data_IF_414723168900
#
_entry.id   IF_414723168900
#
_cell.length_a   1.000
_cell.length_b   1.000
_cell.length_c   1.000
_cell.angle_alpha   90.00
_cell.angle_beta   90.00
_cell.angle_gamma   90.00
#
_symmetry.space_group_name_H-M   'P 1'
#
loop_
_entity.id
_entity.type
_entity.pdbx_description
1 polymer ?
#
# COMPACT_ATOMS: atom_id res chain seq x y z
N UNK A 1 -61.59 -3.97 20.45
CA UNK A 1 -60.13 -3.97 20.70
C UNK A 1 -59.00 -5.00 20.18
N UNK A 2 -59.49 -6.39 19.94
CA UNK A 2 -58.66 -7.16 19.11
C UNK A 2 -58.43 -6.30 18.09
N UNK A 3 -59.41 -6.13 16.91
CA UNK A 3 -59.29 -5.67 15.35
C UNK A 3 -57.92 -4.90 15.07
N UNK A 4 -58.45 -3.92 16.27
CA UNK A 4 -57.60 -2.19 16.20
C UNK A 4 -56.15 -2.75 16.63
N UNK A 5 -55.51 -3.28 17.50
CA UNK A 5 -54.23 -4.28 17.65
C UNK A 5 -53.78 -5.01 16.59
N UNK A 6 -54.60 -5.73 15.68
CA UNK A 6 -53.93 -6.15 14.32
C UNK A 6 -53.35 -5.60 13.38
N UNK A 7 -54.75 -4.37 12.98
CA UNK A 7 -54.46 -3.42 12.09
C UNK A 7 -52.69 -2.51 12.51
N UNK A 8 -52.80 -2.19 13.56
CA UNK A 8 -51.11 -1.68 14.23
C UNK A 8 -50.06 -2.40 13.88
N UNK A 9 -50.31 -4.10 14.25
CA UNK A 9 -49.20 -4.65 13.95
C UNK A 9 -48.70 -4.49 12.49
N UNK A 10 -49.74 -4.85 11.61
CA UNK A 10 -49.35 -4.86 10.24
C UNK A 10 -49.02 -3.64 9.67
N UNK A 11 -49.46 -2.55 10.03
CA UNK A 11 -49.09 -1.40 9.47
C UNK A 11 -47.38 -0.80 10.12
N UNK A 12 -47.16 -1.19 11.53
CA UNK A 12 -45.85 -0.84 11.83
C UNK A 12 -44.90 -1.78 11.14
N UNK A 13 -45.36 -3.26 11.04
CA UNK A 13 -43.99 -4.06 10.02
C UNK A 13 -44.27 -3.79 8.62
N UNK A 14 -45.01 -3.34 7.96
CA UNK A 14 -44.81 -2.33 6.58
C UNK A 14 -43.45 -1.37 6.54
N UNK A 15 -44.04 -0.13 7.54
CA UNK A 15 -43.21 0.89 8.10
C UNK A 15 -41.47 -0.05 8.36
N UNK A 16 -41.70 -0.59 9.37
CA UNK A 16 -40.07 -0.91 9.69
C UNK A 16 -39.80 -2.01 8.36
N UNK A 17 -40.51 -2.76 6.89
CA UNK A 17 -39.98 -3.15 5.24
C UNK A 17 -39.55 -2.24 5.09
N UNK A 18 -40.15 -1.04 4.83
CA UNK A 18 -39.86 0.27 3.66
C UNK A 18 -38.74 0.90 4.28
N UNK A 19 -38.37 0.82 5.78
CA UNK A 19 -37.57 1.51 6.46
C UNK A 19 -36.14 0.89 6.18
N UNK A 20 -36.45 -0.42 6.21
CA UNK A 20 -35.13 -1.48 6.04
C UNK A 20 -34.92 -1.27 4.63
N UNK A 21 -36.08 -1.70 3.26
CA UNK A 21 -35.67 -1.85 2.23
C UNK A 21 -35.30 0.10 1.27
N UNK A 22 -35.25 0.93 2.32
CA UNK A 22 -34.77 2.29 1.89
C UNK A 22 -33.58 2.82 2.43
N UNK A 23 -33.07 2.11 3.51
CA UNK A 23 -31.83 2.14 4.32
C UNK A 23 -30.21 1.30 3.37
N UNK A 24 -31.04 0.24 2.61
CA UNK A 24 -29.70 -0.20 1.80
C UNK A 24 -29.81 0.58 0.61
N UNK A 25 -28.97 1.84 0.85
CA UNK A 25 -28.69 2.65 -0.78
C UNK A 25 -27.92 1.35 -0.88
N UNK A 26 -27.22 0.99 -2.11
CA UNK A 26 -26.14 -0.03 -2.45
C UNK A 26 -25.24 1.06 -2.78
N UNK A 27 -23.97 0.69 -1.48
CA UNK A 27 -23.44 1.20 -1.98
C UNK A 27 -22.40 0.68 -2.93
N UNK A 28 -22.13 2.05 -3.68
CA UNK A 28 -21.76 1.99 -5.13
C UNK A 28 -20.04 1.49 -4.82
N UNK A 29 -19.74 0.29 -5.65
CA UNK A 29 -18.85 -0.38 -5.53
C UNK A 29 -17.95 0.91 -6.14
N UNK A 30 -16.58 0.73 -5.06
CA UNK A 30 -15.59 1.78 -5.29
C UNK A 30 -15.58 2.09 -6.81
N UNK A 31 -15.51 3.34 -7.17
CA UNK A 31 -15.22 3.53 -8.71
C UNK A 31 -13.37 2.95 -8.62
N UNK A 32 -13.64 2.16 -10.01
CA UNK A 32 -12.08 1.42 -9.89
C UNK A 32 -11.20 2.61 -10.05
N UNK A 33 -10.13 2.52 -9.60
CA UNK A 33 -8.43 3.60 -9.50
C UNK A 33 -8.20 3.19 -10.57
N UNK A 34 -8.13 4.41 -11.53
CA UNK A 34 -6.89 3.92 -12.84
C UNK A 34 -5.67 4.13 -12.89
N UNK A 35 -5.22 3.20 -13.27
CA UNK A 35 -3.88 2.97 -13.69
C UNK A 35 -3.03 4.22 -14.39
N UNK A 36 -2.24 4.76 -13.98
CA UNK A 36 -1.48 6.19 -15.04
C UNK A 36 -0.25 5.48 -15.09
N UNK A 37 -0.20 5.08 -16.24
CA UNK A 37 1.76 4.59 -16.72
C UNK A 37 2.06 5.44 -17.65
N UNK A 38 3.67 5.57 -17.63
CA UNK A 38 4.51 6.32 -18.46
C UNK A 38 4.62 5.40 -19.72
N UNK A 39 5.37 5.59 -20.61
CA UNK A 39 5.97 5.39 -22.01
C UNK A 39 6.10 3.73 -22.02
N UNK A 40 7.08 3.58 -20.85
CA UNK A 40 7.59 2.15 -20.83
C UNK A 40 6.87 1.37 -20.05
N UNK A 41 5.39 2.13 -19.45
CA UNK A 41 5.09 0.85 -18.58
C UNK A 41 4.99 1.02 -17.38
N UNK A 42 5.91 1.60 -16.74
CA UNK A 42 5.83 1.77 -15.20
C UNK A 42 5.26 3.32 -14.86
N UNK A 43 4.52 3.12 -13.65
CA UNK A 43 3.77 4.21 -13.41
C UNK A 43 4.12 5.02 -13.24
N UNK A 44 3.15 6.02 -13.77
CA UNK A 44 3.89 8.08 -13.45
C UNK A 44 3.36 8.27 -11.97
N UNK A 45 4.00 7.39 -11.43
CA UNK A 45 3.74 7.97 -9.78
C UNK A 45 3.88 9.77 -9.34
N UNK A 46 4.16 10.10 -10.23
CA UNK A 46 3.65 12.25 -10.49
C UNK A 46 2.03 12.01 -10.49
N UNK A 47 1.39 11.64 -11.34
CA UNK A 47 0.23 11.81 -11.57
C UNK A 47 -0.64 11.33 -9.88
N UNK A 48 -0.47 10.58 -9.25
CA UNK A 48 -1.24 10.08 -7.33
C UNK A 48 -1.27 11.54 -6.84
N UNK A 49 -1.70 11.85 -6.09
CA UNK A 49 -1.81 12.37 -4.54
C UNK A 49 -0.78 12.38 -3.78
N UNK A 50 0.20 12.48 -3.08
CA UNK A 50 0.55 12.05 -1.87
C UNK A 50 -0.22 12.51 -0.56
N UNK A 51 -0.08 11.11 0.12
CA UNK A 51 -0.38 11.58 1.39
C UNK A 51 0.21 12.22 2.35
N UNK A 52 -0.15 12.65 3.36
CA UNK A 52 0.12 13.10 4.81
C UNK A 52 1.42 11.98 5.39
N UNK A 53 2.78 12.28 5.14
CA UNK A 53 3.68 11.30 5.51
C UNK A 53 3.61 10.99 7.17
N UNK A 54 2.94 12.40 7.80
CA UNK A 54 3.24 12.37 9.60
C UNK A 54 2.14 10.93 9.67
N UNK A 55 0.98 10.72 8.84
CA UNK A 55 0.07 9.64 9.38
C UNK A 55 0.77 8.15 8.93
N UNK A 56 1.84 8.10 8.74
CA UNK A 56 2.63 6.95 8.53
C UNK A 56 3.90 6.75 9.43
N UNK A 57 4.11 7.15 10.04
CA UNK A 57 5.09 7.12 11.12
C UNK A 57 5.06 6.33 12.30
N UNK A 58 5.26 5.36 12.64
CA UNK A 58 5.62 4.18 13.30
C UNK A 58 6.52 4.10 14.49
N UNK A 59 7.72 5.17 14.33
CA UNK A 59 8.09 4.98 15.43
C UNK A 59 9.04 6.64 15.24
N UNK A 60 8.97 7.31 16.01
CA UNK A 60 9.53 8.71 16.47
C UNK A 60 10.87 8.56 17.69
N UNK A 61 11.86 9.19 16.86
CA UNK A 61 13.15 9.06 18.03
C UNK A 61 13.76 7.33 18.35
N UNK A 62 15.06 7.77 19.25
CA UNK A 62 15.64 7.07 19.52
C UNK A 62 15.98 5.69 18.73
N UNK A 63 16.99 6.11 18.05
CA UNK A 63 17.24 4.90 16.99
C UNK A 63 17.07 5.08 15.49
N UNK A 64 16.52 4.27 14.31
CA UNK A 64 16.16 4.53 13.04
C UNK A 64 14.74 4.85 12.56
N UNK A 65 14.22 6.59 12.55
CA UNK A 65 12.72 6.83 12.03
C UNK A 65 12.23 5.75 11.52
N UNK A 66 11.11 4.68 11.50
CA UNK A 66 10.13 4.16 10.88
C UNK A 66 8.93 4.44 10.67
N UNK A 67 8.58 4.96 9.24
CA UNK A 67 7.21 5.10 8.63
C UNK A 67 7.25 3.46 7.77
N UNK A 68 6.18 3.43 7.55
CA UNK A 68 5.45 2.36 6.61
C UNK A 68 3.77 1.95 6.45
N UNK A 69 3.36 1.61 5.67
CA UNK A 69 2.25 0.90 5.10
C UNK A 69 1.91 -0.24 4.73
N UNK A 70 0.45 -0.60 4.68
CA UNK A 70 -0.05 -1.77 4.71
C UNK A 70 -0.64 -1.69 3.31
N UNK A 71 -0.59 -2.69 2.44
CA UNK A 71 -2.11 -2.53 1.15
C UNK A 71 -3.19 -3.98 1.74
N UNK A 72 -4.40 -3.89 0.86
CA UNK A 72 -5.67 -5.06 1.01
C UNK A 72 -4.85 -6.02 0.17
N UNK A 73 -3.59 -5.78 -0.75
CA UNK A 73 -3.20 -7.39 -1.11
C UNK A 73 -2.34 -8.13 -0.25
N UNK A 74 -1.82 -7.32 1.08
CA UNK A 74 -1.40 -8.43 2.22
C UNK A 74 0.11 -7.86 1.59
N UNK A 75 0.77 -6.33 1.22
CA UNK A 75 1.66 -6.26 1.27
C UNK A 75 1.52 -5.10 2.68
N UNK A 76 2.98 -5.15 2.93
CA UNK A 76 3.26 -4.57 4.43
C UNK A 76 4.90 -3.90 3.60
N UNK A 77 5.18 -2.45 3.94
CA UNK A 77 6.48 -2.15 2.99
C UNK A 77 6.81 -0.92 4.27
N UNK A 78 8.06 -1.14 4.59
CA UNK A 78 8.67 -0.19 5.80
C UNK A 78 9.64 0.29 5.19
N UNK A 79 10.16 1.90 5.75
CA UNK A 79 11.23 2.55 5.36
C UNK A 79 12.25 2.73 6.60
N UNK A 80 13.69 2.64 6.18
CA UNK A 80 14.40 2.97 7.27
C UNK A 80 15.64 3.73 6.66
N UNK A 81 16.08 5.00 7.81
CA UNK A 81 16.59 5.85 7.41
C UNK A 81 17.97 6.18 8.42
N UNK A 82 19.03 5.93 8.09
CA UNK A 82 20.10 6.22 8.65
C UNK A 82 21.36 7.02 8.02
N UNK A 83 21.54 8.45 8.68
CA UNK A 83 23.14 8.81 8.00
C UNK A 83 22.93 8.89 6.78
N UNK A 84 21.74 9.44 5.97
CA UNK A 84 21.39 9.59 4.58
C UNK A 84 21.92 8.20 3.61
N UNK A 85 21.52 7.31 4.34
CA UNK A 85 20.89 5.59 3.75
C UNK A 85 19.90 5.38 4.12
N UNK A 86 19.19 5.47 3.13
CA UNK A 86 17.73 4.97 3.05
C UNK A 86 17.27 3.75 2.34
N UNK A 87 16.49 2.88 3.23
CA UNK A 87 16.09 1.18 2.66
C UNK A 87 14.61 1.73 2.35
N UNK A 88 14.09 1.02 1.72
CA UNK A 88 12.34 0.21 2.05
C UNK A 88 12.31 -0.97 1.39
N UNK A 89 11.78 -1.91 2.49
CA UNK A 89 11.81 -3.02 2.73
C UNK A 89 10.25 -3.80 2.37
N UNK A 90 9.89 -3.91 1.29
CA UNK A 90 8.23 -4.59 1.44
C UNK A 90 8.11 -6.04 1.53
N UNK A 91 7.31 -6.57 2.08
CA UNK A 91 7.00 -8.35 2.42
C UNK A 91 5.56 -8.52 1.63
N UNK A 92 5.12 -9.30 1.19
CA UNK A 92 3.99 -9.58 0.56
C UNK A 92 4.34 -10.65 -0.66
N UNK A 93 2.70 -10.46 -1.21
CA UNK A 93 3.04 -11.78 -2.48
C UNK A 93 3.59 -11.32 -4.00
N UNK A 94 4.78 -11.55 -4.11
CA UNK A 94 5.52 -11.28 -5.12
C UNK A 94 5.16 -12.35 -6.04
N UNK A 95 4.39 -12.71 -6.63
CA UNK A 95 3.62 -13.65 -7.85
C UNK A 95 5.05 -13.29 -8.92
N UNK A 96 5.88 -14.54 -9.28
CA UNK A 96 6.87 -14.82 -10.33
C UNK A 96 8.18 -13.98 -10.02
N UNK A 97 8.40 -14.02 -8.63
CA UNK A 97 9.73 -13.69 -8.20
C UNK A 97 10.38 -14.45 -8.15
N UNK A 98 12.20 -14.19 -8.52
CA UNK A 98 13.07 -15.06 -8.08
C UNK A 98 12.90 -15.68 -7.01
N UNK A 99 13.17 -17.02 -7.02
CA UNK A 99 13.33 -18.31 -5.89
C UNK A 99 11.76 -17.91 -4.61
N UNK A 100 11.26 -18.01 -5.42
CA UNK A 100 9.45 -17.64 -4.82
C UNK A 100 9.84 -16.63 -3.56
N UNK A 101 10.61 -15.52 -3.46
CA UNK A 101 10.77 -14.33 -3.04
C UNK A 101 9.40 -13.52 -2.13
N UNK A 102 9.45 -13.30 -0.96
CA UNK A 102 8.79 -12.31 -0.10
C UNK A 102 9.38 -11.26 0.26
N UNK A 103 10.12 -11.12 -0.05
CA UNK A 103 10.95 -9.48 0.24
C UNK A 103 11.32 -9.30 -0.99
N UNK A 104 11.42 -7.56 -1.14
CA UNK A 104 11.82 -6.59 -2.09
C UNK A 104 12.87 -5.70 -1.25
N UNK A 105 13.60 -5.63 -1.24
CA UNK A 105 14.71 -4.35 -0.64
C UNK A 105 15.19 -3.29 -1.73
N UNK A 106 14.46 -2.06 -1.42
CA UNK A 106 15.05 -0.44 -2.53
C UNK A 106 16.28 -0.25 -1.32
N UNK A 107 17.23 0.36 -1.58
CA UNK A 107 17.96 1.14 -1.25
C UNK A 107 18.86 2.02 -1.86
N UNK A 108 19.14 3.43 -1.34
CA UNK A 108 19.86 4.58 -1.89
C UNK A 108 20.99 5.14 -1.18
N UNK A 109 21.67 5.94 -1.03
CA UNK A 109 22.90 6.44 -1.02
C UNK A 109 22.97 7.90 -0.92
N UNK A 110 22.58 8.81 -0.05
CA UNK A 110 22.29 10.65 -0.37
C UNK A 110 20.80 10.71 -0.85
N UNK A 111 20.67 12.08 -1.10
CA UNK A 111 19.83 12.68 -2.19
C UNK A 111 20.25 12.02 -3.70
N UNK A 112 21.77 12.14 -4.07
CA UNK A 112 22.01 12.39 -5.30
C UNK A 112 22.74 11.22 -5.46
N UNK A 113 23.22 10.41 -4.80
CA UNK A 113 23.84 8.85 -4.90
C UNK A 113 23.45 7.94 -5.65
N UNK A 114 23.00 7.37 -7.03
CA UNK A 114 21.97 6.49 -7.25
C UNK A 114 21.60 5.39 -6.24
N UNK A 115 20.60 4.68 -6.95
CA UNK A 115 19.72 3.30 -6.00
C UNK A 115 21.04 3.04 -6.41
N UNK A 116 20.99 1.98 -5.55
CA UNK A 116 21.57 0.60 -5.92
C UNK A 116 20.87 -0.89 -6.22
N UNK A 117 21.35 -1.23 -7.16
CA UNK A 117 19.92 -2.62 -7.85
C UNK A 117 19.62 -3.15 -6.70
N UNK A 118 18.04 -3.45 -6.64
CA UNK A 118 17.04 -3.68 -6.12
C UNK A 118 17.48 -5.19 -5.83
N UNK A 119 16.98 -5.92 -4.73
CA UNK A 119 17.00 -7.48 -4.34
C UNK A 119 15.37 -7.74 -4.13
N UNK A 120 15.35 -9.01 -4.86
CA UNK A 120 14.22 -9.88 -4.33
C UNK A 120 15.08 -10.90 -3.25
N UNK A 121 14.64 -11.31 -2.25
CA UNK A 121 15.01 -12.22 -1.44
C UNK A 121 13.70 -13.45 -0.41
N UNK A 122 13.77 -14.22 0.13
CA UNK A 122 12.84 -15.12 0.94
C UNK A 122 13.51 -14.37 2.37
N UNK A 123 12.73 -14.76 3.20
CA UNK A 123 12.65 -14.33 4.84
C UNK A 123 11.52 -14.62 5.62
N UNK A 124 12.19 -15.27 6.42
CA UNK A 124 10.97 -15.64 7.69
C UNK A 124 10.23 -14.62 8.97
N UNK A 125 11.83 -13.79 8.60
CA UNK A 125 12.14 -12.85 9.58
C UNK A 125 11.28 -11.17 9.54
N UNK A 126 10.37 -10.93 11.10
CA UNK A 126 10.21 -9.40 10.57
C UNK A 126 10.23 -8.58 9.71
N UNK A 127 9.81 -7.84 9.02
CA UNK A 127 10.49 -6.38 8.57
C UNK A 127 11.09 -5.26 9.00
N UNK A 128 10.67 -5.45 10.50
CA UNK A 128 11.39 -4.06 11.39
C UNK A 128 12.20 -5.23 11.95
N UNK A 129 13.69 -4.88 12.25
CA UNK A 129 14.62 -5.20 13.11
C UNK A 129 14.43 -4.49 14.57
N UNK A 130 13.81 -3.49 14.71
CA UNK A 130 13.29 -2.43 15.58
C UNK A 130 12.46 -3.31 16.27
N UNK A 131 12.61 -3.65 17.78
CA UNK A 131 11.90 -4.29 18.54
C UNK A 131 10.58 -3.59 19.08
N UNK A 132 9.23 -4.30 18.89
CA UNK A 132 8.02 -3.40 19.28
C UNK A 132 7.30 -3.47 18.44
N UNK A 133 7.75 -3.51 17.19
CA UNK A 133 6.67 -2.99 16.23
C UNK A 133 6.62 -3.92 15.02
N UNK A 134 5.18 -4.34 15.06
CA UNK A 134 4.37 -5.24 14.68
C UNK A 134 4.27 -4.53 13.43
N UNK A 135 4.10 -5.09 12.15
CA UNK A 135 3.53 -5.10 10.46
C UNK A 135 2.20 -4.78 10.48
N UNK A 136 1.31 -5.35 11.62
CA UNK A 136 -0.16 -4.29 11.45
C UNK A 136 -0.32 -3.55 12.28
N UNK A 137 0.44 -2.69 12.49
CA UNK A 137 0.32 -1.57 12.86
C UNK A 137 0.46 -0.44 12.15
N UNK A 138 1.01 -0.70 11.15
CA UNK A 138 0.98 -0.06 9.33
C UNK A 138 -0.03 0.20 9.05
N UNK A 139 -0.39 1.35 8.83
CA UNK A 139 -1.34 2.11 8.30
C UNK A 139 -2.25 1.90 6.66
N UNK A 140 -2.89 1.51 6.63
CA UNK A 140 -3.57 1.23 5.17
C UNK A 140 -3.35 2.83 4.37
N UNK A 141 -2.46 2.34 2.96
CA UNK A 141 -1.87 3.53 2.03
C UNK A 141 -3.53 3.16 0.99
N UNK A 142 -4.25 4.65 1.03
CA UNK A 142 -5.35 4.31 0.22
C UNK A 142 -5.01 3.87 -1.26
N UNK A 143 -5.79 3.36 -1.96
CA UNK A 143 -5.62 2.77 -3.58
C UNK A 143 -5.70 4.92 -4.12
N UNK A 144 -4.85 4.00 -5.20
CA UNK A 144 -4.50 5.73 -5.83
C UNK A 144 -3.76 7.09 -5.34
N UNK A 145 -3.71 6.44 -4.03
CA UNK A 145 -2.89 7.83 -3.71
C UNK A 145 -1.11 7.27 -3.63
N UNK A 146 -0.36 8.14 -3.51
CA UNK A 146 1.37 8.18 -3.32
C UNK A 146 2.07 7.94 -1.61
N UNK A 147 2.85 7.12 -1.24
CA UNK A 147 3.63 6.95 -0.48
C UNK A 147 4.80 7.79 -0.28
N UNK A 148 5.04 8.84 -0.15
CA UNK A 148 6.59 9.40 0.15
C UNK A 148 7.52 9.54 0.96
N UNK A 149 8.31 9.16 1.12
CA UNK A 149 9.49 8.91 2.17
C UNK A 149 10.81 8.32 2.03
N UNK A 150 11.91 9.20 2.35
CA UNK A 150 13.72 8.58 2.40
C UNK A 150 13.42 8.03 1.31
N UNK A 151 13.40 8.89 0.27
CA UNK A 151 13.34 8.42 -1.22
C UNK A 151 12.49 7.70 -2.01
N UNK A 152 11.91 6.72 -0.74
CA UNK A 152 10.99 5.71 -1.57
C UNK A 152 9.37 6.46 -2.31
N UNK A 153 9.04 6.12 -3.04
CA UNK A 153 7.67 6.51 -3.57
C UNK A 153 7.00 4.93 -3.75
N UNK A 154 5.95 4.78 -3.38
CA UNK A 154 4.80 3.67 -3.81
C UNK A 154 4.02 3.96 -3.70
N UNK A 155 2.94 3.30 -4.76
CA UNK A 155 1.69 3.42 -4.56
C UNK A 155 0.73 1.64 -5.10
N UNK A 156 -0.36 1.58 -4.66
CA UNK A 156 -1.01 0.87 -5.15
C UNK A 156 -2.23 1.60 -5.70
N UNK A 157 -3.15 0.11 -6.88
CA UNK A 157 -4.60 0.56 -7.69
C UNK A 157 -4.78 -0.93 -7.80
N UNK A 158 -6.26 -1.01 -8.31
CA UNK A 158 -6.64 -2.01 -8.66
C UNK A 158 -5.55 -3.41 -9.56
N UNK A 159 -5.00 -2.88 -10.59
CA UNK A 159 -4.49 -3.56 -11.68
C UNK A 159 -2.93 -3.70 -10.76
N UNK A 160 -2.81 -2.92 -9.95
CA UNK A 160 -1.33 -2.82 -9.47
C UNK A 160 -1.07 -3.02 -8.12
N UNK A 161 -0.90 -3.89 -7.50
CA UNK A 161 -1.32 -3.94 -6.06
C UNK A 161 -0.26 -3.91 -5.15
N UNK A 162 1.04 -3.42 -5.93
CA UNK A 162 2.10 -2.66 -5.34
C UNK A 162 2.88 -2.04 -6.34
N UNK A 163 3.49 -0.86 -6.50
CA UNK A 163 4.68 -0.40 -7.58
C UNK A 163 5.36 0.54 -6.48
N UNK A 164 6.56 0.23 -6.33
CA UNK A 164 7.84 1.05 -5.41
C UNK A 164 8.89 1.56 -5.97
N UNK A 165 9.56 2.46 -6.12
CA UNK A 165 10.32 3.32 -6.54
C UNK A 165 11.51 3.86 -5.63
N UNK A 166 12.90 3.41 -5.79
CA UNK A 166 13.69 3.96 -5.01
C UNK A 166 14.15 5.60 -5.95
N UNK A 167 14.23 6.58 -5.52
CA UNK A 167 14.62 7.85 -6.33
C UNK A 167 16.25 7.67 -6.69
N UNK A 168 16.46 7.55 -7.82
CA UNK A 168 17.50 7.59 -8.83
C UNK A 168 17.24 8.84 -9.77
N UNK A 169 18.53 9.40 -10.04
CA UNK A 169 18.31 10.41 -11.44
C UNK A 169 18.51 9.80 -12.52
N UNK A 170 19.05 8.79 -12.63
CA UNK A 170 18.72 8.10 -14.39
C UNK A 170 17.73 7.17 -15.23
N UNK A 171 17.18 6.44 -14.19
CA UNK A 171 15.84 5.22 -14.47
C UNK A 171 15.48 5.25 -13.17
N UNK A 172 14.86 5.63 -12.18
CA UNK A 172 14.09 5.03 -11.07
C UNK A 172 14.67 3.68 -10.87
N UNK A 173 15.00 2.83 -9.70
CA UNK A 173 14.95 1.75 -9.21
C UNK A 173 13.90 1.30 -8.50
N UNK A 174 13.64 0.25 -8.97
CA UNK A 174 12.05 -0.63 -8.34
C UNK A 174 11.44 -1.74 -8.89
N UNK A 175 10.19 -1.86 -8.56
CA UNK A 175 9.16 -2.81 -8.65
C UNK A 175 7.97 -2.55 -9.23
N UNK A 176 7.30 -3.77 -10.00
CA UNK A 176 5.84 -3.64 -9.95
C UNK A 176 5.33 -4.92 -9.60
N UNK A 177 4.41 -5.44 -8.23
CA UNK A 177 3.48 -5.96 -8.50
C UNK A 177 2.07 -6.17 -8.90
N UNK A 178 1.96 -7.25 -9.74
CA UNK A 178 0.39 -7.21 -9.80
C UNK A 178 -0.22 -8.94 -9.51
N UNK A 179 -1.52 -9.41 -9.90
CA UNK A 179 -1.84 -10.49 -9.75
C UNK A 179 -1.11 -11.22 -10.34
N UNK A 180 -0.63 -11.12 -11.32
CA UNK A 180 0.21 -12.30 -12.14
C UNK A 180 1.46 -12.24 -12.19
N UNK A 181 2.14 -11.20 -11.92
CA UNK A 181 3.46 -11.22 -12.52
C UNK A 181 4.31 -9.74 -10.97
N UNK A 182 5.37 -10.07 -11.01
CA UNK A 182 6.51 -9.09 -10.17
C UNK A 182 7.59 -8.82 -11.35
N UNK A 183 7.23 -7.71 -11.34
CA UNK A 183 8.86 -6.93 -12.42
C UNK A 183 9.67 -5.88 -11.78
N UNK A 184 10.66 -6.01 -11.66
CA UNK A 184 12.01 -4.99 -11.67
C UNK A 184 12.22 -3.89 -12.85
N UNK A 185 12.42 -3.13 -12.61
CA UNK A 185 12.64 -1.62 -13.30
C UNK A 185 13.79 -0.86 -12.93
N UNK A 186 14.56 -0.17 -13.68
CA UNK A 186 15.72 0.93 -13.40
C UNK A 186 17.14 -0.59 -14.03
N UNK A 187 17.99 -0.31 -12.35
CA UNK A 187 19.44 -0.91 -12.77
C UNK A 187 18.94 -1.99 -12.07
N UNK A 188 19.32 -3.66 -12.90
CA UNK A 188 19.40 -4.59 -12.63
C UNK A 188 21.14 -5.24 -12.61
#
# INVERSE_FOLDING_TARGET
MKRWAAALVVVLTAVFAVIWLTREKPESAPEPVPTHLGPDGTPDFAAYPAVDPAQYVLREGQGFPVQGFRTPAGFVCMTTQHRAMYALDCRGPFVGAPDDANLAHLFSYGTTNGAIPMSFTRTEEPLSPVDGLTEDEAPMLPAGQRFDSGNATCIHTDDILLACRMADPVKGNGFIATQTETKSFGRS
#
